data_IF_079339834887
#
_entry.id   IF_079339834887
#
_cell.length_a   1.000
_cell.length_b   1.000
_cell.length_c   1.000
_cell.angle_alpha   90.00
_cell.angle_beta   90.00
_cell.angle_gamma   90.00
#
_symmetry.space_group_name_H-M   'P 1'
#
loop_
_entity.id
_entity.type
_entity.pdbx_description
1 polymer ?
#
# COMPACT_ATOMS: atom_id res chain seq x y z
N UNK A 1 -6.29 -12.89 -24.61
CA UNK A 1 -6.78 -12.41 -23.54
C UNK A 1 -5.77 -12.07 -22.20
N UNK A 2 -4.79 -12.68 -22.28
CA UNK A 2 -4.04 -12.36 -21.00
C UNK A 2 -3.65 -11.52 -21.05
N UNK A 3 -2.97 -10.18 -21.55
CA UNK A 3 -2.72 -9.03 -21.64
C UNK A 3 -3.99 -8.03 -21.60
N UNK A 4 -5.41 -8.53 -22.00
CA UNK A 4 -6.45 -8.29 -21.29
C UNK A 4 -6.68 -8.01 -19.71
N UNK A 5 -6.38 -9.20 -19.13
CA UNK A 5 -6.49 -9.13 -17.65
C UNK A 5 -5.29 -8.91 -16.98
N UNK A 6 -4.18 -8.63 -17.85
CA UNK A 6 -3.08 -7.81 -16.69
C UNK A 6 -3.55 -6.21 -16.78
N UNK A 7 -4.39 -5.95 -18.26
CA UNK A 7 -4.84 -4.55 -18.09
C UNK A 7 -6.26 -4.24 -17.33
N UNK A 8 -6.92 -5.32 -16.95
CA UNK A 8 -7.26 -5.12 -15.69
C UNK A 8 -7.01 -5.12 -14.16
N UNK A 9 -5.81 -5.83 -13.94
CA UNK A 9 -5.20 -6.15 -13.49
C UNK A 9 -4.63 -4.60 -12.42
N UNK A 10 -3.70 -4.18 -13.85
CA UNK A 10 -3.69 -2.56 -13.94
C UNK A 10 -4.40 -1.53 -13.39
N UNK A 11 -5.78 -1.26 -13.34
CA UNK A 11 -6.83 -0.48 -12.73
C UNK A 11 -7.16 -0.95 -11.84
N UNK A 12 -6.96 -2.49 -11.47
CA UNK A 12 -7.26 -2.81 -10.15
C UNK A 12 -6.59 -1.96 -8.68
N UNK A 13 -5.66 -1.46 -8.71
CA UNK A 13 -4.68 -0.85 -8.06
C UNK A 13 -5.14 0.69 -7.62
N UNK A 14 -5.30 1.19 -8.61
CA UNK A 14 -5.69 2.76 -9.37
C UNK A 14 -7.12 2.59 -8.13
N UNK A 15 -8.15 1.65 -8.41
CA UNK A 15 -9.28 1.66 -8.15
C UNK A 15 -9.35 0.75 -6.26
N UNK A 16 -8.38 0.31 -6.25
CA UNK A 16 -8.10 -0.21 -5.29
C UNK A 16 -7.55 1.36 -3.86
N UNK A 17 -6.51 1.90 -4.42
CA UNK A 17 -6.40 3.14 -3.67
C UNK A 17 -7.39 4.23 -3.26
N UNK A 18 -8.10 4.49 -4.58
CA UNK A 18 -9.27 5.80 -4.44
C UNK A 18 -9.94 4.89 -3.15
N UNK A 19 -10.92 3.73 -3.34
CA UNK A 19 -11.83 3.24 -2.67
C UNK A 19 -11.29 3.22 -0.83
N UNK A 20 -10.10 2.07 -0.76
CA UNK A 20 -9.11 2.43 0.05
C UNK A 20 -9.11 3.78 1.22
N UNK A 21 -8.55 4.75 0.19
CA UNK A 21 -8.33 5.81 0.77
C UNK A 21 -9.62 6.66 1.20
N UNK A 22 -11.05 6.90 0.43
CA UNK A 22 -12.14 7.10 0.16
C UNK A 22 -12.78 6.62 1.81
N UNK A 23 -12.41 5.38 1.73
CA UNK A 23 -12.94 4.23 3.15
C UNK A 23 -11.87 5.02 4.17
N UNK A 24 -11.09 4.99 4.20
CA UNK A 24 -9.96 4.73 5.29
C UNK A 24 -9.67 6.55 5.84
N UNK A 25 -9.47 7.27 4.65
CA UNK A 25 -9.57 8.57 4.89
C UNK A 25 -10.68 9.54 5.40
N UNK A 26 -11.35 9.12 4.48
CA UNK A 26 -12.65 9.87 4.80
C UNK A 26 -13.87 9.10 5.27
N UNK A 27 -14.06 8.16 5.16
CA UNK A 27 -15.46 7.50 6.02
C UNK A 27 -14.87 7.23 7.46
N UNK A 28 -14.28 6.29 7.50
CA UNK A 28 -13.60 6.22 8.65
C UNK A 28 -12.49 7.70 10.00
N UNK A 29 -12.37 8.58 8.84
CA UNK A 29 -12.14 10.42 9.19
C UNK A 29 -10.85 9.79 10.23
N UNK A 30 -9.70 9.22 9.72
CA UNK A 30 -8.67 9.16 9.99
C UNK A 30 -7.00 9.87 9.32
N UNK A 31 -7.89 10.73 9.16
CA UNK A 31 -6.47 11.77 8.24
C UNK A 31 -7.38 12.65 8.96
N UNK A 32 -6.53 13.96 9.46
CA UNK A 32 -5.22 13.01 9.89
C UNK A 32 -5.05 12.52 10.82
N UNK A 33 -3.87 11.48 10.57
CA UNK A 33 -3.73 10.08 11.85
C UNK A 33 -4.54 10.38 13.68
N UNK A 34 -4.48 9.74 13.97
CA UNK A 34 -4.63 10.16 15.77
C UNK A 34 -3.35 10.01 15.76
N UNK A 35 -2.70 10.96 17.04
CA UNK A 35 -1.74 11.29 17.24
C UNK A 35 -1.00 10.44 18.47
N UNK A 36 0.06 9.51 18.75
CA UNK A 36 0.55 8.57 20.08
C UNK A 36 0.64 9.68 21.11
N UNK A 37 0.77 10.93 20.75
CA UNK A 37 0.38 11.87 22.59
C UNK A 37 -0.30 12.05 23.20
N UNK A 38 -1.94 11.58 21.98
CA UNK A 38 -3.26 11.71 22.48
C UNK A 38 -3.53 10.91 23.84
N UNK A 39 -3.97 11.46 25.19
CA UNK A 39 -4.51 10.63 25.54
C UNK A 39 -5.74 9.06 25.78
N UNK A 40 -5.32 8.39 26.74
CA UNK A 40 -5.88 7.11 26.06
C UNK A 40 -7.72 7.46 25.95
N UNK A 41 -8.06 8.96 27.08
CA UNK A 41 -9.21 8.99 27.37
C UNK A 41 -9.75 9.77 25.69
N UNK A 42 -9.02 10.58 24.99
CA UNK A 42 -8.97 11.17 24.32
C UNK A 42 -9.31 10.20 23.09
N UNK A 43 -8.67 9.22 22.81
CA UNK A 43 -8.73 8.01 21.69
C UNK A 43 -10.00 6.98 22.11
N UNK A 44 -10.43 7.16 22.88
CA UNK A 44 -11.42 6.20 23.75
C UNK A 44 -12.92 7.38 22.94
N UNK A 45 -12.80 8.64 23.25
CA UNK A 45 -13.25 9.80 23.04
C UNK A 45 -14.06 9.52 21.54
N UNK A 46 -12.76 9.81 20.67
CA UNK A 46 -13.13 9.38 19.14
C UNK A 46 -13.88 8.46 18.70
N UNK A 47 -13.45 6.72 19.04
CA UNK A 47 -13.93 5.65 18.71
C UNK A 47 -15.81 5.72 19.01
N UNK A 48 -16.09 6.39 20.12
CA UNK A 48 -16.94 6.20 20.90
C UNK A 48 -18.19 7.41 19.85
N UNK A 49 -17.44 8.32 19.42
CA UNK A 49 -18.34 9.77 18.81
C UNK A 49 -18.26 9.37 17.29
N UNK A 50 -17.38 8.28 16.35
CA UNK A 50 -17.30 8.04 14.91
C UNK A 50 -17.54 6.55 14.84
N UNK A 51 -18.06 5.98 15.78
CA UNK A 51 -18.04 4.20 15.72
C UNK A 51 -18.74 3.94 14.19
N UNK A 52 -19.94 4.58 14.06
CA UNK A 52 -20.45 3.95 12.50
C UNK A 52 -19.89 4.34 11.41
N UNK A 53 -18.72 5.63 11.52
CA UNK A 53 -17.85 5.82 10.70
C UNK A 53 -16.73 5.03 10.37
N UNK A 54 -16.29 4.68 11.30
CA UNK A 54 -14.97 3.85 11.77
C UNK A 54 -15.63 2.40 10.84
N UNK A 55 -16.54 1.91 11.33
CA UNK A 55 -17.06 0.56 11.20
C UNK A 55 -17.36 0.48 9.49
N UNK A 56 -18.00 1.46 8.98
CA UNK A 56 -17.89 1.84 7.56
C UNK A 56 -17.00 1.82 6.93
N UNK A 57 -16.35 2.78 7.23
CA UNK A 57 -14.66 2.88 6.93
C UNK A 57 -13.87 1.57 6.90
N UNK A 58 -13.66 1.12 7.80
CA UNK A 58 -12.92 -0.57 8.09
C UNK A 58 -13.49 -1.67 6.88
N UNK A 59 -15.24 -2.08 7.27
CA UNK A 59 -15.58 -2.53 6.00
C UNK A 59 -15.30 -2.56 4.46
N UNK A 60 -15.33 -1.08 4.10
CA UNK A 60 -14.84 -0.78 2.94
C UNK A 60 -13.61 -0.75 2.87
N UNK A 61 -12.53 -0.75 3.59
CA UNK A 61 -10.97 -0.78 3.62
C UNK A 61 -11.00 -2.27 3.01
N UNK A 62 -11.53 -3.20 4.11
CA UNK A 62 -11.31 -4.49 3.92
C UNK A 62 -11.68 -5.34 2.81
N UNK A 63 -12.72 -4.44 2.02
CA UNK A 63 -13.63 -5.09 0.66
C UNK A 63 -12.52 -4.56 -0.73
N UNK A 64 -12.31 -3.30 -0.32
CA UNK A 64 -11.27 -2.42 -1.31
C UNK A 64 -9.67 -2.97 -1.11
N UNK A 65 -9.24 -3.43 -0.41
CA UNK A 65 -7.55 -3.99 -0.25
C UNK A 65 -7.54 -5.39 -1.27
N UNK A 66 -8.42 -5.96 -0.94
CA UNK A 66 -7.90 -7.45 -2.15
C UNK A 66 -8.03 -7.07 -3.35
N UNK A 67 -8.55 -5.71 -4.03
CA UNK A 67 -8.58 -5.40 -4.99
C UNK A 67 -6.90 -5.23 -5.45
N UNK A 68 -6.22 -5.06 -4.39
CA UNK A 68 -4.58 -5.36 -4.40
C UNK A 68 -4.25 -6.35 -5.28
N UNK A 69 -4.87 -7.48 -5.08
CA UNK A 69 -4.56 -8.87 -5.86
C UNK A 69 -4.19 -9.12 -7.31
N UNK A 70 -5.05 -8.62 -7.93
CA UNK A 70 -5.09 -8.56 -9.69
C UNK A 70 -4.14 -7.34 -9.87
N UNK A 71 -3.52 -6.57 -9.17
CA UNK A 71 -2.82 -5.41 -9.44
C UNK A 71 -1.57 -5.94 -9.32
N UNK A 72 -0.89 -6.81 -8.21
CA UNK A 72 -0.06 -7.25 -7.59
C UNK A 72 0.75 -8.42 -8.97
N UNK A 73 -0.32 -9.27 -9.25
CA UNK A 73 -0.38 -10.06 -10.37
C UNK A 73 0.29 -9.52 -11.59
N UNK A 74 -0.32 -8.51 -12.01
CA UNK A 74 -0.34 -7.95 -12.84
C UNK A 74 1.41 -7.20 -13.03
N UNK A 75 1.97 -6.83 -11.84
CA UNK A 75 3.30 -6.63 -11.64
C UNK A 75 4.22 -7.62 -11.54
N UNK A 76 3.99 -8.73 -11.17
CA UNK A 76 4.70 -10.06 -11.03
C UNK A 76 4.60 -10.47 -12.86
N UNK A 77 4.23 -10.42 -13.23
CA UNK A 77 3.91 -10.71 -14.80
C UNK A 77 4.45 -9.92 -15.48
N UNK A 78 4.56 -8.19 -15.61
CA UNK A 78 5.62 -7.69 -15.63
C UNK A 78 7.32 -7.74 -15.62
N UNK A 79 7.19 -7.87 -14.55
CA UNK A 79 8.64 -8.56 -13.57
C UNK A 79 9.19 -9.65 -14.79
N UNK A 80 8.40 -10.65 -14.62
CA UNK A 80 8.64 -11.92 -15.51
C UNK A 80 9.13 -11.91 -17.04
N UNK A 81 8.57 -10.90 -17.53
CA UNK A 81 8.98 -10.23 -18.77
C UNK A 81 10.27 -9.92 -18.85
N UNK A 82 10.11 -8.83 -18.14
CA UNK A 82 11.64 -7.68 -18.20
C UNK A 82 13.08 -8.87 -17.80
N UNK A 83 12.39 -9.85 -16.99
CA UNK A 83 13.56 -11.00 -16.93
C UNK A 83 13.38 -12.24 -17.55
N UNK A 84 12.87 -12.01 -18.35
CA UNK A 84 12.69 -12.96 -19.81
C UNK A 84 12.40 -14.03 -19.03
N UNK A 85 11.96 -14.46 -18.00
CA UNK A 85 11.17 -16.03 -18.02
C UNK A 85 11.14 -15.66 -15.84
N UNK A 86 10.43 -16.85 -15.15
CA UNK A 86 10.31 -16.61 -13.86
C UNK A 86 11.72 -16.71 -13.10
N UNK A 87 12.14 -15.75 -12.32
CA UNK A 87 13.63 -15.60 -11.56
C UNK A 87 13.28 -14.97 -10.49
N UNK A 88 14.74 -14.36 -9.91
CA UNK A 88 14.94 -14.07 -8.41
C UNK A 88 13.97 -13.02 -8.61
N UNK A 89 13.63 -11.80 -9.49
CA UNK A 89 13.03 -10.98 -9.34
C UNK A 89 11.21 -11.09 -9.00
N UNK A 90 11.03 -11.95 -10.08
CA UNK A 90 9.81 -12.27 -10.04
C UNK A 90 9.17 -13.07 -8.61
N UNK A 91 9.82 -13.94 -8.22
CA UNK A 91 9.27 -14.77 -7.17
C UNK A 91 9.75 -13.50 -6.17
N UNK A 92 10.95 -13.22 -6.19
CA UNK A 92 11.13 -11.95 -5.00
C UNK A 92 9.66 -11.29 -4.85
N UNK A 93 9.28 -10.78 -6.14
CA UNK A 93 7.96 -9.81 -5.98
C UNK A 93 6.88 -10.46 -5.28
N UNK A 94 6.93 -11.39 -6.05
CA UNK A 94 5.62 -12.36 -5.18
C UNK A 94 5.36 -12.72 -4.37
N UNK A 95 6.51 -13.50 -3.71
CA UNK A 95 6.88 -13.45 -1.85
C UNK A 95 6.61 -12.21 -1.09
N UNK A 96 7.17 -10.92 -1.95
CA UNK A 96 6.88 -9.90 -1.11
C UNK A 96 5.10 -9.03 -1.39
N UNK A 97 4.97 -9.50 -2.20
CA UNK A 97 3.36 -9.51 -2.94
C UNK A 97 2.29 -9.63 -1.97
N UNK A 98 2.57 -11.74 -1.53
CA UNK A 98 1.47 -12.08 -0.32
C UNK A 98 1.70 -11.47 0.88
N UNK A 99 2.95 -10.43 1.50
CA UNK A 99 2.44 -9.90 2.22
C UNK A 99 2.06 -8.59 2.26
N UNK A 100 1.59 -7.44 1.18
CA UNK A 100 1.47 -6.77 1.32
C UNK A 100 -0.15 -6.34 1.28
N UNK A 101 -1.09 -7.01 0.99
CA UNK A 101 -2.39 -7.39 1.17
C UNK A 101 -2.88 -8.07 2.50
N UNK A 102 -1.91 -8.89 3.26
CA UNK A 102 -2.20 -8.95 5.00
C UNK A 102 -2.34 -7.56 5.61
N UNK A 103 -1.02 -6.72 4.96
CA UNK A 103 -0.50 -5.26 5.66
C UNK A 103 -1.74 -4.60 5.60
N UNK A 104 -2.40 -4.54 4.28
CA UNK A 104 -3.55 -3.05 4.66
C UNK A 104 -4.79 -4.45 5.01
N UNK A 105 -5.06 -5.70 5.03
CA UNK A 105 -6.08 -5.95 5.75
C UNK A 105 -5.99 -6.15 7.08
N UNK A 106 -5.19 -7.13 7.35
CA UNK A 106 -5.02 -7.07 9.68
C UNK A 106 -5.08 -5.66 10.33
N UNK A 107 -4.31 -4.57 9.99
CA UNK A 107 -4.30 -3.24 10.71
C UNK A 107 -6.08 -3.55 10.57
N UNK A 108 -6.94 -3.00 9.88
CA UNK A 108 -8.04 -2.96 9.70
C UNK A 108 -8.97 -3.66 10.99
N UNK A 109 -8.81 -5.24 11.09
CA UNK A 109 -9.36 -5.71 12.31
C UNK A 109 -9.23 -5.23 13.87
N UNK A 110 -7.84 -4.36 13.76
CA UNK A 110 -7.53 -3.96 15.28
C UNK A 110 -9.09 -3.23 15.33
N UNK A 111 -8.60 -1.85 14.26
CA UNK A 111 -9.55 -0.71 13.83
C UNK A 111 -11.21 -0.84 14.57
N UNK A 112 -11.36 -1.75 13.69
CA UNK A 112 -12.44 -2.77 13.88
C UNK A 112 -13.28 -3.30 15.15
N UNK A 113 -12.22 -3.75 15.64
CA UNK A 113 -12.66 -4.24 17.25
C UNK A 113 -12.48 -3.01 18.77
N UNK A 114 -11.69 -2.48 18.34
CA UNK A 114 -11.67 -0.67 18.79
C UNK A 114 -13.12 -0.17 18.53
N UNK A 115 -13.71 -0.40 17.45
CA UNK A 115 -14.96 0.36 17.06
C UNK A 115 -15.94 -0.34 17.33
N UNK A 116 -15.56 -2.04 17.18
CA UNK A 116 -17.26 -2.87 17.32
C UNK A 116 -17.94 -2.79 19.13
N UNK A 117 -17.10 -2.05 20.18
CA UNK A 117 -18.38 -1.78 21.52
C UNK A 117 -17.43 -0.71 22.25
N UNK A 118 -17.35 0.43 21.29
CA UNK A 118 -15.88 1.34 22.19
C UNK A 118 -16.78 2.01 23.59
N UNK A 119 -17.99 1.74 23.64
CA UNK A 119 -18.71 1.88 25.17
C UNK A 119 -18.42 1.16 26.43
N UNK A 120 -18.20 0.31 25.86
CA UNK A 120 -18.36 -1.45 27.17
C UNK A 120 -16.75 -1.18 26.97
N UNK A 121 -15.44 -0.90 26.83
CA UNK A 121 -13.82 -0.82 27.01
C UNK A 121 -13.54 -0.12 27.94
N UNK A 122 -12.42 -0.23 28.56
CA UNK A 122 -11.50 0.64 29.31
C UNK A 122 -11.05 1.59 28.33
N UNK A 123 -10.13 3.15 28.16
CA UNK A 123 -10.08 3.60 27.68
C UNK A 123 -8.18 3.14 26.92
N UNK A 124 -7.72 2.57 28.07
CA UNK A 124 -6.04 1.70 27.82
C UNK A 124 -6.31 0.68 27.26
N UNK A 125 -7.13 -0.11 27.06
CA UNK A 125 -7.69 -0.97 26.08
C UNK A 125 -7.95 -0.44 24.66
N UNK A 126 -8.14 0.37 24.62
CA UNK A 126 -8.69 1.22 23.59
C UNK A 126 -7.62 1.48 22.43
N UNK A 127 -6.71 2.29 23.37
CA UNK A 127 -5.44 3.22 23.11
C UNK A 127 -4.83 2.21 22.59
N UNK A 128 -4.31 1.28 23.03
CA UNK A 128 -3.46 -0.45 22.99
C UNK A 128 -3.86 -1.29 21.69
N UNK A 129 -5.27 -1.22 21.41
CA UNK A 129 -5.49 -1.49 20.19
C UNK A 129 -5.40 -0.57 18.99
N UNK A 130 -5.45 0.60 19.20
CA UNK A 130 -5.01 1.78 18.40
C UNK A 130 -3.91 1.85 17.75
N UNK A 131 -2.92 1.67 19.02
CA UNK A 131 -1.43 1.46 18.49
C UNK A 131 -1.16 0.61 17.93
N UNK A 132 -1.29 -0.84 18.13
CA UNK A 132 -1.21 -1.95 17.57
C UNK A 132 -1.64 -1.57 15.67
N UNK A 133 -3.05 -1.11 15.82
CA UNK A 133 -3.36 -0.57 14.15
C UNK A 133 -1.90 -0.35 13.63
N UNK A 134 -2.16 1.56 14.17
CA UNK A 134 -0.85 2.43 13.11
C UNK A 134 0.45 1.69 13.75
N UNK A 135 0.95 0.84 14.33
CA UNK A 135 2.45 0.26 14.37
C UNK A 135 2.31 -0.18 13.19
N UNK A 136 1.29 -1.55 12.82
CA UNK A 136 1.04 -2.51 12.03
C UNK A 136 1.07 -1.87 10.59
N UNK A 137 0.01 -0.76 10.71
CA UNK A 137 -0.04 -0.38 9.22
C UNK A 137 1.13 0.25 8.97
N UNK A 138 2.04 1.12 9.20
CA UNK A 138 3.23 1.56 9.26
C UNK A 138 4.25 0.89 8.88
N UNK A 139 4.72 -0.52 10.04
CA UNK A 139 5.79 -0.72 10.66
C UNK A 139 5.99 -1.74 9.27
N UNK A 140 5.31 -2.21 8.42
CA UNK A 140 5.45 -3.38 7.38
C UNK A 140 5.88 -2.70 5.66
N UNK A 141 7.00 -1.70 6.34
CA UNK A 141 7.38 -0.87 5.37
C UNK A 141 8.80 -1.70 4.47
N UNK A 142 9.54 -2.38 4.74
CA UNK A 142 10.31 -3.28 4.96
C UNK A 142 9.67 -3.97 3.52
N UNK A 143 8.77 -4.59 3.54
CA UNK A 143 8.21 -5.71 2.36
C UNK A 143 8.05 -4.14 1.17
N UNK A 144 7.52 -2.74 1.43
CA UNK A 144 7.25 -2.19 0.26
C UNK A 144 8.96 -1.86 -0.02
N UNK A 145 9.96 -1.46 0.35
CA UNK A 145 11.23 -1.37 0.29
C UNK A 145 11.58 -2.14 -0.83
N UNK A 146 11.41 -3.82 -0.19
CA UNK A 146 12.21 -4.31 -0.98
C UNK A 146 11.15 -4.44 -2.74
N UNK A 147 10.02 -4.74 -2.22
CA UNK A 147 9.20 -4.90 -3.75
C UNK A 147 9.66 -3.17 -4.83
N UNK A 148 9.53 -2.63 -4.29
CA UNK A 148 10.79 -1.42 -4.99
C UNK A 148 11.63 -1.20 -5.50
N UNK A 149 13.10 -1.84 -4.75
CA UNK A 149 13.95 -2.04 -4.92
C UNK A 149 14.19 -3.40 -6.59
N UNK A 150 13.23 -4.18 -6.21
CA UNK A 150 13.24 -4.96 -7.21
C UNK A 150 12.84 -4.80 -8.80
N UNK A 151 11.80 -3.94 -8.28
CA UNK A 151 11.05 -3.35 -9.72
C UNK A 151 11.84 -2.21 -10.17
N UNK A 152 13.10 -1.73 -9.37
CA UNK A 152 14.31 -0.69 -9.94
C UNK A 152 14.92 -1.90 -10.14
N UNK A 153 15.58 -3.24 -10.35
CA UNK A 153 16.22 -3.56 -10.49
C UNK A 153 15.66 -4.40 -11.96
N UNK A 154 14.52 -5.05 -12.10
CA UNK A 154 14.06 -5.10 -13.06
C UNK A 154 13.70 -4.09 -14.50
N UNK A 155 13.64 -2.45 -14.24
CA UNK A 155 13.44 -1.72 -14.84
C UNK A 155 15.19 -1.35 -15.40
N UNK A 156 16.26 -1.86 -14.87
CA UNK A 156 17.03 -1.26 -15.12
C UNK A 156 18.29 -2.72 -16.60
N UNK A 157 17.29 -3.81 -15.60
CA UNK A 157 17.55 -5.06 -16.81
C UNK A 157 16.56 -5.34 -17.93
N UNK A 158 15.78 -4.25 -17.96
CA UNK A 158 15.02 -4.61 -19.24
C UNK A 158 15.80 -4.31 -20.34
N UNK A 159 15.46 -5.84 -21.22
CA UNK A 159 16.43 -5.72 -22.68
C UNK A 159 15.42 -5.68 -23.83
N UNK A 160 13.59 -6.17 -23.50
CA UNK A 160 12.64 -5.88 -24.02
C UNK A 160 12.66 -5.36 -25.30
N UNK A 161 12.16 -5.76 -26.22
CA UNK A 161 11.40 -4.75 -27.24
C UNK A 161 10.29 -5.36 -27.80
N UNK A 162 9.16 -4.45 -27.33
CA UNK A 162 9.39 -2.84 -26.53
C UNK A 162 9.50 -3.21 -25.56
N UNK A 163 10.26 -2.17 -24.48
CA UNK A 163 10.82 -2.29 -22.92
C UNK A 163 9.09 -2.16 -22.41
N UNK A 164 9.64 -3.15 -21.47
CA UNK A 164 8.61 -3.26 -20.25
C UNK A 164 8.24 -2.35 -19.56
N UNK A 165 9.85 -1.68 -19.03
CA UNK A 165 9.28 -0.42 -18.06
C UNK A 165 10.84 0.60 -18.63
N UNK A 166 10.13 1.84 -18.45
CA UNK A 166 11.19 2.61 -18.79
C UNK A 166 12.48 3.03 -17.73
N UNK A 167 13.34 3.27 -18.16
CA UNK A 167 14.40 3.68 -16.61
C UNK A 167 14.07 4.65 -15.79
N UNK A 168 13.46 5.55 -16.16
CA UNK A 168 12.98 6.78 -15.24
C UNK A 168 11.59 6.29 -14.08
N UNK A 169 11.33 5.02 -14.50
CA UNK A 169 10.49 4.20 -13.46
C UNK A 169 11.67 3.85 -12.52
N UNK A 170 12.55 3.22 -12.70
CA UNK A 170 13.64 2.22 -11.88
C UNK A 170 14.05 3.63 -11.00
N UNK A 171 14.03 4.49 -11.47
CA UNK A 171 14.77 5.54 -10.81
C UNK A 171 13.58 6.18 -9.95
N UNK A 172 12.80 6.19 -9.98
CA UNK A 172 10.87 6.52 -9.18
C UNK A 172 11.26 5.49 -8.20
N UNK A 173 11.29 4.04 -8.40
CA UNK A 173 10.93 2.94 -7.26
C UNK A 173 12.22 3.37 -6.10
N UNK A 174 13.46 3.52 -6.71
CA UNK A 174 14.52 4.06 -5.66
C UNK A 174 14.35 5.32 -4.58
N UNK A 175 13.65 6.06 -5.56
CA UNK A 175 13.03 6.86 -4.42
C UNK A 175 11.84 6.36 -3.51
N UNK A 176 10.81 5.77 -4.05
CA UNK A 176 10.17 5.22 -3.29
C UNK A 176 10.68 4.58 -1.97
N UNK A 177 11.32 3.44 -2.43
CA UNK A 177 12.06 2.62 -1.36
C UNK A 177 13.09 3.71 -0.44
N UNK A 178 13.68 4.73 -0.83
CA UNK A 178 14.29 5.29 0.18
C UNK A 178 13.63 6.36 0.91
N UNK A 179 12.57 6.97 0.72
CA UNK A 179 11.53 7.78 1.43
C UNK A 179 10.76 7.03 2.39
N UNK A 180 10.49 6.00 2.15
CA UNK A 180 9.83 4.81 3.07
C UNK A 180 10.68 4.39 4.13
N UNK A 181 11.82 4.59 3.68
CA UNK A 181 12.94 4.31 5.34
C UNK A 181 12.84 4.80 6.42
N UNK A 182 12.06 5.96 6.79
CA UNK A 182 11.67 6.71 7.86
C UNK A 182 10.50 5.41 8.80
N UNK A 183 9.63 4.78 7.75
CA UNK A 183 8.44 3.65 8.75
C UNK A 183 9.13 3.03 9.39
N UNK A 184 10.84 1.93 8.86
CA UNK A 184 11.25 1.26 10.11
C UNK A 184 11.29 1.37 11.61
N UNK A 185 11.67 2.65 11.66
CA UNK A 185 11.97 3.30 12.77
C UNK A 185 10.44 3.62 13.86
N UNK A 186 9.24 3.79 13.32
CA UNK A 186 7.92 4.30 13.56
C UNK A 186 7.52 3.64 14.99
N UNK A 187 7.98 2.53 15.56
CA UNK A 187 7.91 1.77 16.72
C UNK A 187 8.97 2.84 17.95
N UNK A 188 9.75 3.26 17.74
CA UNK A 188 10.81 4.18 18.48
C UNK A 188 10.29 5.48 19.52
N UNK A 189 9.49 6.16 18.07
CA UNK A 189 9.22 7.34 18.50
C UNK A 189 7.64 7.49 18.71
N UNK A 190 7.35 8.00 20.23
CA UNK A 190 5.45 8.78 20.70
C UNK A 190 5.92 10.13 19.85
N UNK A 191 6.49 10.91 19.50
CA UNK A 191 6.42 12.27 19.28
C UNK A 191 6.86 12.76 17.95
N UNK A 192 7.01 13.60 17.49
CA UNK A 192 8.09 14.47 16.37
C UNK A 192 7.79 13.92 14.70
N UNK A 193 8.65 14.25 14.28
CA UNK A 193 8.55 13.74 12.70
C UNK A 193 8.53 12.77 12.33
N UNK A 194 8.88 11.62 13.49
CA UNK A 194 9.31 10.40 12.93
C UNK A 194 8.19 9.47 13.78
N UNK A 195 7.29 10.18 14.43
CA UNK A 195 6.40 9.17 15.06
C UNK A 195 5.22 8.45 13.83
N UNK A 196 4.13 7.95 14.42
CA UNK A 196 3.37 7.12 13.07
C UNK A 196 2.74 8.69 12.52
N UNK A 197 2.57 9.91 13.03
CA UNK A 197 1.27 10.66 12.70
C UNK A 197 2.34 12.04 12.24
N UNK A 198 3.58 11.37 12.34
CA UNK A 198 4.54 12.79 11.74
C UNK A 198 4.82 12.46 10.21
N UNK A 199 5.42 13.76 9.75
CA UNK A 199 5.92 13.72 8.02
C UNK A 199 6.40 12.86 7.69
N UNK A 200 7.64 12.05 8.37
CA UNK A 200 8.68 11.20 7.92
C UNK A 200 7.72 10.24 7.62
N UNK A 201 7.06 9.82 8.61
CA UNK A 201 5.98 8.16 8.94
C UNK A 201 4.96 8.30 7.82
N UNK A 202 3.83 8.76 8.15
CA UNK A 202 2.94 8.66 7.01
C UNK A 202 2.64 10.05 5.97
N UNK A 203 2.89 11.41 6.44
CA UNK A 203 3.03 11.84 5.09
C UNK A 203 3.68 11.60 3.64
N UNK A 204 5.06 11.76 4.00
CA UNK A 204 6.05 11.73 2.87
C UNK A 204 5.65 10.22 2.19
N UNK A 205 6.01 8.70 3.05
CA UNK A 205 5.18 7.61 2.45
C UNK A 205 4.05 7.49 2.07
N UNK A 206 2.60 7.94 2.53
CA UNK A 206 1.47 8.08 2.03
C UNK A 206 1.41 8.81 0.75
N UNK A 207 2.42 9.57 0.12
CA UNK A 207 2.13 10.50 -0.93
C UNK A 207 3.07 9.82 -1.87
N UNK A 208 3.76 9.45 -1.65
CA UNK A 208 5.15 8.35 -2.70
C UNK A 208 4.14 7.01 -2.68
N UNK A 209 3.33 6.44 -1.70
CA UNK A 209 2.65 5.14 -2.59
C UNK A 209 1.63 5.97 -3.17
N UNK A 210 1.01 7.04 -3.41
CA UNK A 210 -0.33 7.59 -4.39
C UNK A 210 0.86 7.47 -5.55
N UNK A 211 1.57 8.22 -5.58
CA UNK A 211 2.47 8.49 -6.90
C UNK A 211 3.19 7.48 -7.46
N UNK A 212 3.08 6.50 -6.49
CA UNK A 212 4.25 5.37 -7.42
C UNK A 212 2.88 4.35 -7.88
N UNK A 213 1.51 4.43 -6.84
CA UNK A 213 0.35 3.51 -7.29
C UNK A 213 -0.05 4.17 -8.68
N UNK A 214 -0.16 5.36 -9.19
CA UNK A 214 -0.72 6.04 -10.25
C UNK A 214 0.44 5.53 -11.51
N UNK A 215 1.77 6.22 -11.18
CA UNK A 215 3.09 6.08 -11.98
C UNK A 215 3.32 4.46 -12.39
N UNK A 216 2.41 3.31 -11.73
CA UNK A 216 2.98 2.11 -11.64
C UNK A 216 1.79 1.72 -12.73
N UNK A 217 0.64 2.00 -12.72
CA UNK A 217 -0.60 2.01 -13.38
C UNK A 217 -0.44 2.46 -14.66
N UNK A 218 -0.11 3.48 -14.90
CA UNK A 218 0.34 4.47 -16.14
C UNK A 218 1.49 3.33 -17.46
N UNK A 219 2.44 3.06 -16.17
CA UNK A 219 3.58 2.41 -17.25
C UNK A 219 3.00 0.77 -17.39
N UNK A 220 2.71 0.01 -16.79
CA UNK A 220 1.55 -1.58 -16.86
C UNK A 220 1.01 -1.08 -17.98
N UNK A 221 0.15 -0.06 -18.39
CA UNK A 221 -0.87 0.07 -19.48
C UNK A 221 -0.13 0.17 -20.73
N UNK A 222 0.83 0.96 -20.53
CA UNK A 222 1.77 1.90 -21.67
C UNK A 222 2.43 -0.12 -22.11
N UNK A 223 3.07 -0.64 -20.93
CA UNK A 223 3.93 -1.80 -21.53
C UNK A 223 3.02 -2.44 -22.11
N UNK A 224 1.85 -2.69 -21.26
CA UNK A 224 1.11 -3.79 -22.33
C UNK A 224 0.00 -3.35 -23.38
N UNK A 225 0.12 -2.05 -23.77
CA UNK A 225 -0.17 -1.81 -25.12
C UNK A 225 0.93 -1.91 -26.20
N UNK A 226 2.25 -1.36 -25.80
CA UNK A 226 3.21 -1.67 -26.80
C UNK A 226 3.52 -3.03 -26.78
N UNK A 227 3.29 -3.92 -26.25
CA UNK A 227 3.51 -5.43 -26.47
C UNK A 227 1.90 -6.22 -27.32
N UNK A 228 1.24 -5.26 -27.34
CA UNK A 228 -0.16 -5.69 -27.97
C UNK A 228 -0.08 -5.57 -29.29
N UNK A 229 0.94 -4.31 -29.65
CA UNK A 229 1.04 -3.45 -31.02
C UNK A 229 2.08 -4.39 -31.44
N UNK A 230 2.93 -4.91 -30.88
CA UNK A 230 4.24 -6.05 -31.22
C UNK A 230 3.63 -7.26 -31.85
N UNK A 231 2.78 -7.76 -30.85
CA UNK A 231 2.18 -8.95 -31.46
C UNK A 231 1.39 -9.14 -32.57
N UNK A 232 0.48 -7.88 -32.73
CA UNK A 232 -0.04 -7.72 -34.23
C UNK A 232 0.77 -7.32 -35.44
N UNK A 233 2.31 -7.00 -35.35
CA UNK A 233 2.68 -6.32 -36.27
C UNK A 233 3.66 -7.80 -36.68
N UNK A 234 3.90 -9.02 -36.03
CA UNK A 234 4.60 -10.08 -36.11
C UNK A 234 3.52 -11.20 -36.94
#
# INVERSE_FOLDING_TARGET
MELTLQRIGAWCGTVMILLYGASFSGIAQLFPPLSPADSADQIAAFFVDHKLWIRFGVSGALLSAVLALPFLAAIILRIRRAEGGWGMLSMTQLMAATVFVPALLFPQFFLGVAAFRPEERSAELTQALNDVFWLWFIGIVGTIIIQNLTLAAAAFIDKGDPPTFPRWYGYLNLWVATLSLPGCVVVVFNDGPLAWDGVFAFYIPGLVLVVWLFSTTAVMLKSISAEQGARARA
#
